data_IF_478214855951
#
_entry.id   IF_478214855951
#
_cell.length_a   1.000
_cell.length_b   1.000
_cell.length_c   1.000
_cell.angle_alpha   90.00
_cell.angle_beta   90.00
_cell.angle_gamma   90.00
#
_symmetry.space_group_name_H-M   'P 1'
#
loop_
_entity.id
_entity.type
_entity.pdbx_description
1 polymer ?
#
# COMPACT_ATOMS: atom_id res chain seq x y z
N UNK A 1 -11.77 20.32 52.79
CA UNK A 1 -11.85 20.58 52.10
C UNK A 1 -10.62 21.17 50.74
N UNK A 2 -9.86 21.72 50.89
CA UNK A 2 -8.72 22.23 49.79
C UNK A 2 -7.73 21.09 49.57
N UNK A 3 -7.32 19.78 50.67
CA UNK A 3 -6.55 18.82 50.62
C UNK A 3 -6.81 17.78 49.72
N UNK A 4 -8.46 17.35 49.09
CA UNK A 4 -8.67 16.20 48.30
C UNK A 4 -8.96 16.61 46.81
N UNK A 5 -8.40 18.04 46.70
CA UNK A 5 -8.61 18.47 44.98
C UNK A 5 -7.40 18.78 45.33
N UNK A 6 -6.62 18.83 46.10
CA UNK A 6 -4.97 18.45 45.37
C UNK A 6 -4.13 16.83 44.83
N UNK A 7 -5.32 16.11 45.94
CA UNK A 7 -4.98 14.80 45.37
C UNK A 7 -5.30 14.19 43.99
N UNK A 8 -6.58 14.71 43.50
CA UNK A 8 -7.18 14.26 42.31
C UNK A 8 -6.34 15.29 41.14
N UNK A 9 -5.25 16.39 41.37
CA UNK A 9 -4.76 16.98 40.38
C UNK A 9 -3.44 16.23 40.39
N UNK A 10 -3.05 15.53 41.02
CA UNK A 10 -1.35 14.57 41.11
C UNK A 10 -1.81 13.44 40.30
N UNK A 11 -3.22 13.04 40.40
CA UNK A 11 -3.77 11.86 39.46
C UNK A 11 -3.20 11.84 38.31
N UNK A 12 -4.12 12.95 37.41
CA UNK A 12 -3.57 13.13 36.49
C UNK A 12 -2.58 13.70 35.50
N UNK A 13 -1.42 13.37 36.38
CA UNK A 13 0.00 14.07 36.19
C UNK A 13 0.67 12.74 35.85
N UNK A 14 0.23 11.32 35.62
CA UNK A 14 0.83 9.96 35.28
C UNK A 14 0.22 9.58 34.09
N UNK A 15 -0.34 10.27 33.28
CA UNK A 15 -0.79 9.79 31.84
C UNK A 15 0.43 9.09 31.05
N UNK A 16 1.26 8.35 30.88
CA UNK A 16 1.92 7.39 30.65
C UNK A 16 1.37 7.91 29.32
N UNK A 17 2.79 8.53 28.91
CA UNK A 17 2.99 9.18 27.22
C UNK A 17 3.24 7.48 26.29
N UNK A 18 2.23 6.57 26.43
CA UNK A 18 1.96 5.47 25.63
C UNK A 18 2.29 5.78 23.94
N UNK A 19 3.26 5.99 23.06
CA UNK A 19 3.44 6.06 21.77
C UNK A 19 2.70 5.25 21.44
N UNK A 20 1.53 5.75 20.98
CA UNK A 20 0.53 4.81 20.11
C UNK A 20 1.12 4.77 18.75
N UNK A 21 2.12 4.61 18.32
CA UNK A 21 2.11 4.15 16.51
C UNK A 21 1.05 3.29 15.87
N UNK A 22 0.76 4.67 15.42
CA UNK A 22 -0.81 4.62 13.90
C UNK A 22 0.10 3.67 13.38
N UNK A 23 -0.48 1.87 13.29
CA UNK A 23 0.48 1.31 12.14
C UNK A 23 -0.57 2.02 11.02
N UNK A 24 0.89 2.82 10.05
CA UNK A 24 0.91 3.18 8.99
C UNK A 24 0.82 1.79 8.11
N UNK A 25 -0.54 1.00 7.56
CA UNK A 25 -0.31 0.49 6.62
C UNK A 25 0.36 0.49 5.17
N UNK A 26 1.60 -0.35 4.73
CA UNK A 26 2.39 0.20 4.21
C UNK A 26 1.76 -0.13 2.80
N UNK A 27 1.26 1.01 2.01
CA UNK A 27 0.51 0.60 0.20
C UNK A 27 1.78 1.26 -0.89
N UNK A 28 1.60 -0.05 -1.62
CA UNK A 28 2.07 0.46 -3.31
C UNK A 28 1.31 0.01 -4.27
N UNK A 29 1.75 0.75 -5.46
CA UNK A 29 0.69 1.12 -6.35
C UNK A 29 1.82 0.42 -7.55
N UNK A 30 0.50 -0.30 -8.24
CA UNK A 30 1.58 -1.33 -9.85
C UNK A 30 0.54 -0.39 -10.33
N UNK A 31 0.94 -0.26 -11.62
CA UNK A 31 0.24 -0.11 -13.17
C UNK A 31 0.67 -1.31 -14.15
N UNK A 32 0.11 -2.19 -14.52
CA UNK A 32 -0.18 -3.45 -15.05
C UNK A 32 -0.93 -3.34 -16.58
N UNK A 33 -0.07 -2.96 -17.82
CA UNK A 33 -0.73 -3.08 -19.23
C UNK A 33 -0.20 -3.90 -19.88
N UNK A 34 -1.26 -5.03 -20.64
CA UNK A 34 -1.37 -6.05 -21.10
C UNK A 34 -0.93 -5.56 -22.32
N UNK A 35 -0.21 -5.02 -23.86
CA UNK A 35 -0.74 -5.17 -25.28
C UNK A 35 -0.69 -6.08 -25.99
N UNK A 36 -1.77 -6.10 -27.16
CA UNK A 36 -2.11 -6.88 -28.35
C UNK A 36 -0.87 -7.99 -28.73
N UNK A 37 0.77 -7.42 -28.83
CA UNK A 37 1.86 -8.40 -28.87
C UNK A 37 2.25 -8.94 -28.04
N UNK A 38 1.34 -9.22 -27.04
CA UNK A 38 1.58 -9.89 -25.52
C UNK A 38 3.10 -9.68 -25.01
N UNK A 39 3.68 -8.17 -24.69
CA UNK A 39 4.25 -7.82 -24.18
C UNK A 39 3.29 -7.10 -22.73
N UNK A 40 3.83 -7.27 -21.58
CA UNK A 40 3.34 -6.49 -20.40
C UNK A 40 4.19 -5.64 -19.44
N UNK A 41 3.93 -4.24 -19.55
CA UNK A 41 4.42 -2.84 -19.27
C UNK A 41 3.87 -3.22 -17.58
N UNK A 42 4.85 -2.95 -16.82
CA UNK A 42 4.91 -2.96 -15.39
C UNK A 42 5.35 -1.53 -14.72
N UNK A 43 4.72 -1.12 -14.10
CA UNK A 43 5.02 -0.14 -13.25
C UNK A 43 5.00 -0.18 -11.71
N UNK A 44 5.74 -0.11 -11.02
CA UNK A 44 5.46 -0.26 -9.65
C UNK A 44 6.10 1.23 -8.65
N UNK A 45 5.18 1.35 -8.15
CA UNK A 45 5.32 2.76 -7.00
C UNK A 45 6.08 2.23 -6.08
N UNK A 46 6.91 2.81 -5.29
CA UNK A 46 7.42 2.56 -4.32
C UNK A 46 7.32 3.64 -3.07
N UNK A 47 7.22 4.06 -2.25
CA UNK A 47 8.14 5.23 -1.10
C UNK A 47 9.36 5.07 -1.06
N UNK A 48 9.86 6.02 -0.71
CA UNK A 48 11.39 6.36 -0.58
C UNK A 48 12.29 5.80 0.60
N UNK A 49 11.46 6.19 1.67
CA UNK A 49 11.22 5.19 3.59
C UNK A 49 11.68 3.64 3.18
N UNK A 50 10.83 3.07 2.09
CA UNK A 50 10.46 2.00 1.93
C UNK A 50 11.25 1.06 1.38
N UNK A 51 11.56 1.49 0.23
CA UNK A 51 12.82 1.71 -0.98
C UNK A 51 14.02 1.60 0.36
N UNK A 52 14.61 2.45 0.97
CA UNK A 52 15.16 2.35 1.71
C UNK A 52 15.77 1.46 3.12
N UNK A 53 14.22 1.05 3.51
CA UNK A 53 14.64 0.25 4.57
C UNK A 53 14.27 -1.58 3.72
N UNK A 54 13.95 -1.56 2.72
CA UNK A 54 13.97 -2.62 1.87
C UNK A 54 15.66 -3.52 1.08
N UNK A 55 16.21 -2.06 0.64
CA UNK A 55 17.00 -2.31 -0.27
C UNK A 55 18.46 -1.65 0.82
N UNK A 56 17.94 -1.40 1.67
CA UNK A 56 19.51 -0.73 2.94
C UNK A 56 19.95 0.55 1.86
N UNK A 57 19.23 1.69 1.51
CA UNK A 57 19.61 2.51 0.86
C UNK A 57 19.16 4.04 1.83
N UNK A 58 19.60 4.94 1.24
CA UNK A 58 19.44 6.51 1.88
C UNK A 58 19.20 7.38 0.99
N UNK A 59 17.86 6.85 0.15
CA UNK A 59 17.62 8.08 -0.86
C UNK A 59 16.54 8.68 -0.88
N UNK A 60 15.60 8.93 0.20
CA UNK A 60 14.33 9.82 1.11
C UNK A 60 15.44 10.55 2.51
N UNK A 61 14.79 11.81 1.77
CA UNK A 61 15.31 12.82 3.16
C UNK A 61 13.52 12.90 3.83
N UNK A 62 13.52 12.86 5.08
CA UNK A 62 12.70 12.64 5.23
C UNK A 62 12.31 14.31 6.24
N UNK A 63 13.03 15.47 6.06
CA UNK A 63 12.83 16.69 6.47
C UNK A 63 12.20 16.93 5.11
N UNK A 64 12.25 17.08 3.94
CA UNK A 64 11.63 17.57 2.77
C UNK A 64 10.65 16.92 1.98
N UNK A 65 10.24 15.26 2.61
CA UNK A 65 9.56 14.24 2.59
C UNK A 65 9.44 13.97 0.91
N UNK A 66 10.73 14.00 0.49
CA UNK A 66 11.47 14.03 -1.02
C UNK A 66 12.51 12.77 -1.07
N UNK A 67 12.47 12.14 -2.24
CA UNK A 67 14.11 11.12 -2.74
C UNK A 67 14.50 11.94 -3.75
N UNK A 68 16.06 11.94 -2.98
CA UNK A 68 17.28 12.40 -4.01
C UNK A 68 17.35 11.93 -4.87
N UNK A 69 16.83 12.85 -6.67
CA UNK A 69 17.52 11.59 -7.83
C UNK A 69 18.63 10.96 -7.73
N UNK A 70 19.74 12.01 -7.58
CA UNK A 70 21.33 11.76 -7.94
C UNK A 70 21.35 10.64 -6.88
N UNK A 71 21.03 10.16 -5.67
CA UNK A 71 21.20 9.03 -4.77
C UNK A 71 20.36 8.03 -5.21
N UNK A 72 19.29 8.52 -5.72
CA UNK A 72 17.99 6.80 -6.22
C UNK A 72 19.05 6.61 -8.07
N UNK A 73 19.61 7.47 -8.18
CA UNK A 73 20.55 6.68 -10.10
C UNK A 73 21.47 6.29 -9.16
N UNK A 74 22.50 6.44 -8.17
CA UNK A 74 23.10 5.80 -7.37
C UNK A 74 23.25 4.78 -6.96
N UNK A 75 21.93 4.65 -6.28
CA UNK A 75 21.33 3.27 -5.65
C UNK A 75 20.22 2.54 -6.36
N UNK A 76 20.42 2.48 -7.40
CA UNK A 76 19.30 2.50 -8.68
C UNK A 76 19.69 0.52 -8.25
N UNK A 77 20.65 -0.11 -8.32
CA UNK A 77 21.11 -1.57 -8.26
C UNK A 77 20.13 -2.05 -7.31
N UNK A 78 20.48 -2.05 -6.20
CA UNK A 78 19.75 -2.82 -4.89
C UNK A 78 18.76 -2.63 -4.82
N UNK A 79 18.05 -1.55 -5.59
CA UNK A 79 16.61 -1.19 -5.47
C UNK A 79 15.99 -2.52 -6.55
N UNK A 80 16.26 -2.15 -7.69
CA UNK A 80 15.95 -2.79 -8.91
C UNK A 80 15.92 -4.25 -8.86
N UNK A 81 17.23 -4.67 -8.19
CA UNK A 81 17.54 -6.19 -7.82
C UNK A 81 16.10 -6.91 -6.92
N UNK A 82 16.00 -6.60 -5.85
CA UNK A 82 14.71 -6.07 -4.86
C UNK A 82 13.38 -6.27 -5.53
N UNK A 83 13.47 -5.27 -6.54
CA UNK A 83 11.67 -5.45 -7.09
C UNK A 83 11.62 -6.15 -8.18
N UNK A 84 13.30 -6.86 -9.02
CA UNK A 84 12.65 -7.97 -10.06
C UNK A 84 12.60 -9.22 -9.28
N UNK A 85 13.05 -9.11 -7.99
CA UNK A 85 12.67 -10.63 -7.25
C UNK A 85 11.67 -10.42 -6.95
N UNK A 86 10.86 -9.73 -6.50
CA UNK A 86 9.40 -9.72 -6.10
C UNK A 86 8.34 -9.41 -7.19
N UNK A 87 8.34 -9.10 -8.00
CA UNK A 87 7.89 -8.69 -9.39
C UNK A 87 7.63 -9.74 -10.40
N UNK A 88 6.80 -10.66 -10.68
CA UNK A 88 6.73 -11.65 -11.96
C UNK A 88 5.47 -11.69 -12.95
N UNK A 89 5.86 -11.57 -14.05
CA UNK A 89 4.24 -11.90 -14.94
C UNK A 89 4.38 -13.32 -15.45
N UNK A 90 3.71 -13.87 -15.19
CA UNK A 90 3.45 -15.88 -15.44
C UNK A 90 2.27 -16.13 -16.38
N UNK A 91 2.19 -16.81 -17.11
CA UNK A 91 1.05 -17.82 -17.51
C UNK A 91 0.58 -18.13 -16.02
N UNK A 92 -0.95 -18.49 -16.23
CA UNK A 92 -1.77 -19.39 -15.94
C UNK A 92 -1.24 -20.63 -15.13
N UNK A 93 -0.43 -21.15 -16.31
CA UNK A 93 0.36 -22.83 -15.81
C UNK A 93 1.86 -22.52 -15.27
N UNK A 94 2.21 -21.25 -14.77
CA UNK A 94 2.97 -20.96 -14.10
C UNK A 94 4.53 -20.69 -14.81
N UNK A 95 4.23 -20.46 -16.20
CA UNK A 95 5.41 -20.60 -17.24
C UNK A 95 5.52 -19.15 -16.80
N UNK A 96 7.47 -18.44 -16.95
CA UNK A 96 7.38 -17.23 -16.93
C UNK A 96 7.70 -16.51 -17.74
N UNK A 97 7.31 -15.30 -18.04
CA UNK A 97 7.72 -14.44 -19.15
C UNK A 97 9.07 -13.59 -19.14
N UNK A 98 9.57 -13.37 -20.24
CA UNK A 98 10.90 -13.10 -20.32
C UNK A 98 11.24 -11.56 -19.87
N UNK A 99 12.09 -11.20 -18.63
CA UNK A 99 11.95 -10.12 -18.33
C UNK A 99 13.05 -8.93 -18.92
N UNK A 100 12.21 -7.47 -19.63
CA UNK A 100 13.47 -6.40 -20.27
C UNK A 100 13.99 -6.00 -19.27
N UNK A 101 15.04 -4.65 -20.06
CA UNK A 101 15.75 -4.13 -19.40
C UNK A 101 14.68 -3.16 -18.14
N UNK A 102 14.65 -3.56 -17.04
CA UNK A 102 14.51 -2.61 -15.77
C UNK A 102 15.13 -1.21 -15.88
N UNK A 103 14.03 -0.11 -15.22
CA UNK A 103 14.55 1.16 -15.06
C UNK A 103 13.72 1.88 -13.72
N UNK A 104 14.39 2.60 -13.01
CA UNK A 104 14.04 3.17 -11.61
C UNK A 104 14.30 4.91 -12.03
N UNK A 105 13.13 5.21 -11.97
CA UNK A 105 12.92 6.96 -11.84
C UNK A 105 12.91 7.22 -10.44
N UNK A 106 13.11 8.55 -10.05
CA UNK A 106 12.40 9.17 -8.93
C UNK A 106 11.03 9.88 -9.20
N UNK A 107 9.87 9.99 -8.03
CA UNK A 107 8.76 10.33 -8.38
C UNK A 107 9.01 11.29 -6.82
N UNK A 108 8.91 11.97 -6.53
CA UNK A 108 8.10 12.89 -5.38
C UNK A 108 8.95 12.31 -4.31
N UNK A 109 8.07 12.15 -3.19
CA UNK A 109 8.43 11.14 -2.10
C UNK A 109 8.87 9.77 -2.12
N UNK A 110 9.03 9.00 -3.47
CA UNK A 110 9.18 7.54 -4.12
C UNK A 110 9.83 7.47 -4.99
N UNK A 111 9.63 5.74 -5.93
CA UNK A 111 10.59 5.48 -7.25
C UNK A 111 9.58 5.29 -7.35
N UNK A 112 9.96 5.29 -9.07
CA UNK A 112 8.87 4.13 -9.63
C UNK A 112 9.68 2.99 -10.10
N UNK A 113 9.58 1.87 -10.53
CA UNK A 113 10.19 0.82 -10.87
C UNK A 113 9.46 0.78 -12.20
N UNK A 114 10.62 0.63 -14.00
CA UNK A 114 9.49 0.55 -14.84
C UNK A 114 9.97 -0.94 -15.41
N UNK A 115 9.29 -2.24 -15.46
CA UNK A 115 10.19 -3.32 -16.71
C UNK A 115 8.70 -3.65 -17.68
N UNK A 116 9.75 -3.99 -18.82
CA UNK A 116 8.29 -4.87 -19.81
C UNK A 116 8.60 -6.25 -20.12
N UNK A 117 7.76 -6.93 -19.76
CA UNK A 117 7.85 -8.41 -19.74
C UNK A 117 7.55 -9.19 -21.26
N UNK A 118 8.10 -9.87 -22.03
CA UNK A 118 7.47 -10.40 -22.99
C UNK A 118 6.75 -11.75 -23.13
N UNK A 119 5.50 -12.21 -23.12
CA UNK A 119 4.85 -13.22 -22.80
C UNK A 119 4.42 -13.86 -24.12
N UNK A 120 5.42 -13.71 -25.07
CA UNK A 120 4.92 -14.43 -26.46
C UNK A 120 4.95 -15.82 -26.58
N UNK A 121 5.61 -16.48 -25.92
CA UNK A 121 5.69 -17.76 -25.59
C UNK A 121 5.12 -18.80 -24.51
N UNK A 122 4.38 -17.63 -23.69
CA UNK A 122 2.72 -18.07 -23.11
C UNK A 122 1.83 -18.38 -23.47
N UNK A 123 1.53 -19.19 -23.24
CA UNK A 123 -0.14 -19.62 -24.09
C UNK A 123 -1.90 -18.74 -22.36
N UNK A 124 -2.18 -18.83 -23.31
CA UNK A 124 -3.89 -18.30 -22.52
C UNK A 124 -3.56 -16.63 -21.84
N UNK A 125 -3.86 -17.23 -20.88
CA UNK A 125 -4.24 -15.80 -19.55
C UNK A 125 -2.74 -15.46 -18.49
N UNK A 126 -2.41 -14.43 -18.66
CA UNK A 126 -1.33 -13.66 -17.78
C UNK A 126 -1.59 -13.23 -16.57
N UNK A 127 -0.82 -13.27 -15.96
CA UNK A 127 -1.08 -13.50 -14.42
C UNK A 127 0.25 -12.74 -13.85
N UNK A 128 -0.05 -11.05 -13.34
CA UNK A 128 1.04 -10.10 -12.57
C UNK A 128 1.25 -11.05 -11.21
N UNK A 129 2.25 -11.09 -10.40
CA UNK A 129 2.54 -12.09 -9.21
C UNK A 129 3.48 -10.61 -8.75
N UNK A 130 3.09 -10.03 -7.37
CA UNK A 130 3.71 -9.32 -6.77
C UNK A 130 3.69 -9.81 -4.77
N UNK A 131 5.37 -9.77 -4.62
CA UNK A 131 4.81 -9.94 -3.08
C UNK A 131 6.07 -8.65 -2.44
N UNK A 132 5.73 -7.64 -2.95
CA UNK A 132 6.52 -6.31 -2.92
C UNK A 132 5.83 -5.55 -1.25
N UNK A 133 6.91 -5.75 -0.34
CA UNK A 133 6.49 -5.51 0.97
C UNK A 133 5.89 -6.31 1.67
N UNK A 134 5.21 -7.32 1.18
CA UNK A 134 4.42 -8.08 2.18
C UNK A 134 4.84 -9.46 2.74
N UNK A 135 6.92 -9.49 1.96
CA UNK A 135 7.78 -10.54 2.36
C UNK A 135 8.21 -10.19 3.75
N UNK A 136 8.18 -8.79 3.85
CA UNK A 136 8.85 -7.93 4.76
C UNK A 136 7.68 -7.65 6.16
N UNK A 137 6.17 -7.51 5.41
CA UNK A 137 5.06 -7.03 6.68
C UNK A 137 4.07 -7.64 6.24
N UNK A 138 3.09 -8.62 6.63
CA UNK A 138 2.19 -9.17 6.43
C UNK A 138 1.22 -8.19 6.27
N UNK A 139 0.88 -7.07 6.78
CA UNK A 139 -0.38 -6.34 6.80
C UNK A 139 -0.27 -4.76 5.52
N UNK A 140 0.92 -4.92 4.77
CA UNK A 140 1.58 -4.51 3.60
C UNK A 140 0.66 -4.59 2.33
N UNK A 141 0.08 -3.52 1.36
CA UNK A 141 -1.06 -3.84 0.59
C UNK A 141 -0.97 -3.19 -0.82
N UNK A 142 -0.86 -3.73 -2.07
CA UNK A 142 -0.08 -3.39 -3.35
C UNK A 142 -1.68 -2.90 -3.85
N UNK A 143 -1.85 -2.05 -4.71
CA UNK A 143 -2.97 -1.58 -5.47
C UNK A 143 -2.69 -2.08 -7.03
N UNK A 144 -3.00 -2.80 -7.91
CA UNK A 144 -2.48 -2.96 -9.13
C UNK A 144 -4.10 -2.43 -9.65
N UNK A 145 -3.76 -1.44 -10.92
CA UNK A 145 -4.23 -0.71 -11.93
C UNK A 145 -4.54 -1.90 -13.20
N UNK A 146 -5.18 -2.29 -13.50
CA UNK A 146 -4.63 -3.36 -14.85
C UNK A 146 -5.84 -2.52 -16.04
N UNK A 147 -4.15 -2.26 -17.40
CA UNK A 147 -4.60 -1.48 -18.31
C UNK A 147 -4.21 0.26 -18.20
N UNK A 148 -5.31 0.86 -18.87
CA UNK A 148 -4.81 2.26 -19.27
C UNK A 148 -5.78 3.18 -18.50
N UNK A 149 -5.49 4.66 -18.29
CA UNK A 149 -6.86 5.47 -18.06
C UNK A 149 -6.71 5.27 -16.38
N UNK A 150 -7.69 6.43 -15.99
CA UNK A 150 -8.67 6.66 -14.70
C UNK A 150 -9.66 5.55 -14.29
N UNK A 151 -10.13 5.11 -14.99
CA UNK A 151 -11.27 3.84 -14.89
C UNK A 151 -10.36 2.17 -14.99
N UNK A 152 -9.05 2.29 -14.96
CA UNK A 152 -8.76 1.02 -15.35
C UNK A 152 -9.04 0.10 -14.21
N UNK A 153 -9.48 -0.58 -14.02
CA UNK A 153 -9.99 -2.13 -13.43
C UNK A 153 -8.77 -2.40 -11.95
N UNK A 154 -9.21 -2.12 -11.01
CA UNK A 154 -8.51 -2.22 -10.09
C UNK A 154 -8.70 -3.52 -9.38
N UNK A 155 -7.07 -3.96 -8.58
CA UNK A 155 -7.07 -5.34 -7.57
C UNK A 155 -6.25 -4.89 -6.31
N UNK A 156 -6.56 -5.46 -5.76
CA UNK A 156 -5.84 -5.55 -4.26
C UNK A 156 -4.89 -6.74 -3.54
N UNK A 157 -3.43 -7.02 -3.61
CA UNK A 157 -3.07 -7.71 -3.25
C UNK A 157 -2.33 -7.73 -1.83
N UNK A 158 -1.84 -8.84 -1.00
CA UNK A 158 -1.71 -8.69 0.34
C UNK A 158 -1.17 -10.06 0.31
N UNK A 159 -1.05 -10.19 1.06
CA UNK A 159 0.23 -11.69 1.69
C UNK A 159 -0.26 -12.57 1.48
N UNK A 160 -2.00 -12.61 1.59
CA UNK A 160 -2.52 -14.31 1.20
C UNK A 160 -2.59 -14.03 -0.54
N UNK A 161 -3.05 -13.40 -0.78
CA UNK A 161 -3.18 -12.92 -2.63
C UNK A 161 -2.50 -12.20 -3.23
N UNK A 162 -1.57 -12.76 -3.45
CA UNK A 162 0.05 -12.21 -4.43
C UNK A 162 0.33 -11.93 -6.06
N UNK A 163 -1.43 -12.15 -6.35
CA UNK A 163 -1.05 -12.33 -7.98
C UNK A 163 -3.09 -11.96 -8.54
N UNK A 164 -2.52 -11.39 -9.52
CA UNK A 164 -4.34 -11.22 -10.26
C UNK A 164 -3.54 -11.23 -11.84
N UNK A 165 -4.98 -11.95 -12.34
CA UNK A 165 -5.03 -12.37 -14.12
C UNK A 165 -5.13 -10.94 -14.85
N UNK A 166 -4.58 -10.63 -15.47
CA UNK A 166 -4.69 -9.46 -16.33
C UNK A 166 -5.90 -9.37 -17.28
N UNK A 167 -5.98 -10.52 -17.70
CA UNK A 167 -7.29 -10.87 -18.75
C UNK A 167 -8.33 -11.06 -18.33
N UNK A 168 -8.57 -11.17 -16.54
CA UNK A 168 -9.68 -11.13 -16.05
C UNK A 168 -10.72 -10.39 -15.92
N UNK A 169 -12.33 -10.18 -16.43
CA UNK A 169 -12.94 -9.40 -16.34
C UNK A 169 -13.03 -8.63 -14.83
N UNK A 170 -13.48 -7.31 -15.13
CA UNK A 170 -12.97 -6.58 -14.16
C UNK A 170 -13.91 -6.96 -13.01
N UNK A 171 -13.74 -7.16 -11.59
CA UNK A 171 -14.04 -7.52 -10.04
C UNK A 171 -15.29 -6.80 -10.21
N UNK A 172 -16.41 -7.30 -10.39
CA UNK A 172 -17.94 -6.92 -9.74
C UNK A 172 -17.70 -5.69 -9.00
N UNK A 173 -18.37 -4.20 -9.46
CA UNK A 173 -18.48 -3.09 -8.34
C UNK A 173 -18.50 -3.99 -6.64
N UNK A 174 -19.91 -4.35 -6.63
CA UNK A 174 -20.13 -5.27 -6.04
C UNK A 174 -19.26 -5.94 -5.04
N UNK A 175 -18.37 -6.63 -5.88
CA UNK A 175 -17.10 -7.31 -5.51
C UNK A 175 -16.35 -6.65 -4.74
N UNK A 176 -15.95 -5.57 -5.50
CA UNK A 176 -14.97 -4.93 -5.08
C UNK A 176 -15.30 -4.13 -3.87
N UNK A 177 -16.39 -3.28 -4.03
CA UNK A 177 -17.29 -2.32 -2.65
C UNK A 177 -16.83 -3.53 -1.19
N UNK A 178 -17.33 -5.05 -1.28
CA UNK A 178 -17.47 -5.51 -0.22
C UNK A 178 -16.11 -5.79 0.05
N UNK A 179 -15.09 -6.29 -0.50
CA UNK A 179 -13.68 -6.19 -0.34
C UNK A 179 -13.30 -4.70 0.29
N UNK A 180 -13.40 -3.60 -0.18
CA UNK A 180 -13.06 -2.41 0.61
C UNK A 180 -13.41 -2.16 1.77
N UNK A 181 -15.22 -2.81 1.94
CA UNK A 181 -16.07 -2.21 3.11
C UNK A 181 -15.05 -3.37 4.67
N UNK A 182 -14.70 -4.67 4.15
CA UNK A 182 -14.63 -5.60 4.97
C UNK A 182 -13.19 -5.15 5.34
N UNK A 183 -12.36 -4.71 4.67
CA UNK A 183 -10.86 -4.28 5.34
C UNK A 183 -11.16 -3.11 5.60
N UNK A 184 -12.24 -2.29 5.38
CA UNK A 184 -12.45 -1.12 6.71
C UNK A 184 -12.87 -1.17 7.69
N UNK A 185 -13.56 -2.07 8.04
CA UNK A 185 -14.16 -2.82 8.97
C UNK A 185 -12.88 -3.47 10.25
N UNK A 186 -12.36 -4.39 9.68
CA UNK A 186 -11.06 -5.07 10.02
C UNK A 186 -9.55 -3.62 10.50
N UNK A 187 -9.58 -2.47 9.62
CA UNK A 187 -8.78 -1.70 9.81
C UNK A 187 -9.50 -0.89 11.49
N UNK A 188 -10.38 -0.15 11.42
CA UNK A 188 -11.32 -0.04 12.24
C UNK A 188 -11.39 -0.46 13.87
N UNK A 189 -11.46 -1.47 13.39
CA UNK A 189 -12.00 -2.81 14.57
C UNK A 189 -10.11 -2.39 15.28
N UNK A 190 -9.54 -3.16 14.33
CA UNK A 190 -8.15 -3.16 14.72
C UNK A 190 -7.28 -2.13 15.20
N UNK A 191 -7.73 -0.97 14.89
CA UNK A 191 -7.29 0.20 15.45
C UNK A 191 -7.51 0.97 16.60
N UNK A 192 -6.88 0.61 17.95
CA UNK A 192 -7.30 0.70 19.07
C UNK A 192 -7.47 2.41 19.52
N UNK A 193 -6.70 3.34 18.43
CA UNK A 193 -6.93 4.31 18.54
C UNK A 193 -8.35 4.50 17.68
N UNK A 194 -8.80 4.29 16.46
CA UNK A 194 -10.08 4.79 15.78
C UNK A 194 -10.75 4.49 16.85
N UNK A 195 -10.90 3.05 17.75
CA UNK A 195 -12.16 3.25 18.70
C UNK A 195 -12.21 3.99 19.65
N UNK A 196 -10.96 4.01 20.42
CA UNK A 196 -10.55 5.08 21.29
C UNK A 196 -11.39 6.46 20.68
N UNK A 197 -11.33 6.96 19.57
CA UNK A 197 -11.94 8.33 19.10
C UNK A 197 -13.31 8.16 19.14
N UNK A 198 -13.42 6.93 18.82
CA UNK A 198 -15.16 6.94 18.29
C UNK A 198 -16.09 6.83 19.89
N UNK A 199 -15.33 5.68 20.63
CA UNK A 199 -15.71 6.07 22.26
C UNK A 199 -15.92 7.43 22.30
N UNK A 200 -14.58 8.20 22.12
CA UNK A 200 -14.33 9.39 23.01
C UNK A 200 -15.62 10.89 22.24
N UNK A 201 -15.64 10.67 20.76
CA UNK A 201 -16.85 11.32 19.92
C UNK A 201 -18.27 11.03 20.70
N UNK A 202 -18.66 9.73 20.58
CA UNK A 202 -19.99 9.30 20.85
C UNK A 202 -20.00 9.53 22.42
N UNK A 203 -19.35 9.56 23.67
CA UNK A 203 -19.18 10.18 25.01
C UNK A 203 -19.54 11.73 25.05
N UNK A 204 -19.04 12.33 24.31
CA UNK A 204 -18.89 13.80 23.86
C UNK A 204 -20.24 14.27 23.45
N UNK A 205 -20.78 13.31 22.52
CA UNK A 205 -21.88 14.10 21.58
C UNK A 205 -23.26 14.24 22.67
N UNK A 206 -23.48 12.90 23.25
CA UNK A 206 -24.63 12.94 24.02
C UNK A 206 -25.68 12.21 22.97
N UNK A 207 -25.49 12.10 21.79
CA UNK A 207 -26.52 12.60 20.25
C UNK A 207 -26.23 11.76 19.24
N UNK A 208 -26.65 11.29 18.79
CA UNK A 208 -26.12 10.28 17.16
C UNK A 208 -26.19 11.13 15.99
N UNK A 209 -26.63 12.15 15.96
CA UNK A 209 -26.71 13.23 14.56
C UNK A 209 -25.67 13.71 14.60
N UNK A 210 -25.36 13.80 15.75
CA UNK A 210 -23.65 14.73 16.15
C UNK A 210 -22.74 13.69 15.17
N UNK A 211 -23.02 12.39 15.90
CA UNK A 211 -21.87 11.62 15.73
C UNK A 211 -21.39 11.39 14.49
N UNK A 212 -23.04 11.24 13.49
CA UNK A 212 -22.94 10.82 11.98
C UNK A 212 -22.40 11.73 10.98
N UNK A 213 -22.60 13.30 11.63
CA UNK A 213 -22.19 14.46 11.01
C UNK A 213 -20.82 14.66 10.81
N UNK A 214 -19.70 14.39 12.38
CA UNK A 214 -18.87 14.11 12.16
C UNK A 214 -17.70 12.81 11.53
N UNK A 215 -18.51 11.83 11.82
CA UNK A 215 -18.39 10.06 10.91
C UNK A 215 -17.55 10.84 9.24
N UNK A 216 -18.80 11.00 8.88
CA UNK A 216 -19.30 11.67 7.69
C UNK A 216 -18.26 12.86 6.90
N UNK A 217 -17.90 13.12 7.62
CA UNK A 217 -17.24 14.77 7.27
C UNK A 217 -15.57 14.13 7.51
N UNK A 218 -14.80 13.17 7.91
CA UNK A 218 -13.94 12.47 8.08
C UNK A 218 -13.50 11.45 6.96
N UNK A 219 -14.48 11.21 6.18
CA UNK A 219 -14.17 9.66 5.32
C UNK A 219 -14.98 10.60 3.89
#
# INVERSE_FOLDING_TARGET
MRLRTRLLAAAMGLGATVSVQAHQVNLSAARVTLAADRSVSVEVGLKGSDADRLARTEIFDAQRDQVDPALVAASAAPIMAYLSTHVAVTGVDGKACVPGPATLLPDGDGVIFRNRFSCRDVEGEIVYRSTVLTDTDTSARQVVLIGEGDNAPQALLDGTNTAVTLSAPAPSLLATFNRYLVTGIEHIVLGYDHIAFLVAVVLWARRIVPVIKIVTAFT
#
